data_IF_958405465606
#
_entry.id   IF_958405465606
#
_cell.length_a   1.000
_cell.length_b   1.000
_cell.length_c   1.000
_cell.angle_alpha   90.00
_cell.angle_beta   90.00
_cell.angle_gamma   90.00
#
_symmetry.space_group_name_H-M   'P 1'
#
loop_
_entity.id
_entity.type
_entity.pdbx_description
1 polymer ?
#
# COMPACT_ATOMS: atom_id res chain seq x y z
N UNK A 1 -6.80 -7.02 6.09
CA UNK A 1 -5.93 -5.88 7.16
C UNK A 1 -4.25 -6.43 7.19
N UNK A 2 -4.33 -7.63 7.78
CA UNK A 2 -3.15 -8.18 8.78
C UNK A 2 -2.55 -8.39 7.67
N UNK A 3 -2.66 -9.26 7.05
CA UNK A 3 -1.29 -9.44 5.62
C UNK A 3 -1.38 -8.69 4.84
N UNK A 4 -2.29 -7.54 4.49
CA UNK A 4 -1.75 -6.61 3.68
C UNK A 4 -0.35 -5.63 4.67
N UNK A 5 -1.33 -5.14 6.08
CA UNK A 5 -0.01 -4.36 6.75
C UNK A 5 1.13 -4.92 7.01
N UNK A 6 1.05 -6.51 7.09
CA UNK A 6 2.14 -7.26 7.50
C UNK A 6 3.16 -7.26 5.95
N UNK A 7 2.82 -6.86 4.82
CA UNK A 7 3.76 -7.00 3.47
C UNK A 7 3.92 -5.74 3.07
N UNK A 8 3.48 -4.46 3.65
CA UNK A 8 3.51 -3.01 3.66
C UNK A 8 4.73 -2.73 4.53
N UNK A 9 4.75 -3.01 5.50
CA UNK A 9 5.46 -2.94 6.80
C UNK A 9 7.16 -3.87 6.63
N UNK A 10 6.95 -5.16 5.85
CA UNK A 10 8.05 -5.96 5.80
C UNK A 10 8.44 -5.14 4.64
N UNK A 11 8.00 -4.86 3.81
CA UNK A 11 8.63 -4.44 2.00
C UNK A 11 9.25 -2.89 2.60
N UNK A 12 9.10 -1.92 3.72
CA UNK A 12 9.75 -0.73 3.94
C UNK A 12 10.97 -1.17 4.97
N UNK A 13 10.53 -2.15 5.85
CA UNK A 13 11.64 -2.47 7.26
C UNK A 13 12.57 -3.25 6.15
N UNK A 14 12.65 -3.85 5.32
CA UNK A 14 13.57 -4.74 4.48
C UNK A 14 14.74 -3.65 3.18
N UNK A 15 13.30 -3.02 3.01
CA UNK A 15 14.01 -1.66 2.51
C UNK A 15 14.86 -0.49 2.80
N UNK A 16 14.57 -0.40 4.31
CA UNK A 16 15.33 0.80 5.60
C UNK A 16 16.71 -0.57 5.61
N UNK A 17 16.71 -1.94 6.14
CA UNK A 17 17.72 -2.86 6.12
C UNK A 17 18.48 -2.71 4.77
N UNK A 18 18.58 -2.12 3.29
CA UNK A 18 18.74 -1.82 2.78
C UNK A 18 19.74 -0.76 2.15
N UNK A 19 19.51 0.04 2.91
CA UNK A 19 20.18 1.69 3.31
C UNK A 19 21.56 1.36 4.13
N UNK A 20 21.36 0.26 5.21
CA UNK A 20 22.34 0.13 6.03
C UNK A 20 23.04 -0.95 6.24
N UNK A 21 22.91 -1.97 5.11
CA UNK A 21 23.67 -2.74 4.20
C UNK A 21 23.27 -2.91 2.79
N UNK A 22 24.62 -2.16 1.66
CA UNK A 22 24.39 -2.47 0.68
C UNK A 22 24.52 -3.36 -0.35
N UNK A 23 24.98 -4.52 0.57
CA UNK A 23 25.65 -5.95 0.05
C UNK A 23 24.04 -6.96 0.35
N UNK A 24 23.32 -6.26 0.07
CA UNK A 24 22.02 -7.89 0.36
C UNK A 24 21.44 -8.49 -0.74
N UNK A 25 21.29 -9.35 -1.20
CA UNK A 25 20.79 -9.81 -2.38
C UNK A 25 19.05 -9.46 -3.19
N UNK A 26 19.07 -8.15 -3.92
CA UNK A 26 18.28 -7.71 -4.55
C UNK A 26 16.34 -8.59 -4.70
N UNK A 27 16.97 -10.20 -4.52
CA UNK A 27 15.75 -11.22 -4.68
C UNK A 27 15.00 -11.01 -3.92
N UNK A 28 15.26 -10.51 -2.41
CA UNK A 28 14.02 -10.66 -1.26
C UNK A 28 13.17 -9.49 -1.22
N UNK A 29 13.72 -8.40 -1.82
CA UNK A 29 12.92 -7.12 -2.19
C UNK A 29 11.92 -7.21 -3.28
N UNK A 30 12.72 -7.68 -4.50
CA UNK A 30 11.47 -7.94 -5.41
C UNK A 30 10.51 -9.28 -5.22
N UNK A 31 10.82 -10.19 -3.92
CA UNK A 31 9.76 -11.01 -3.52
C UNK A 31 8.81 -9.77 -3.13
N UNK A 32 9.30 -9.74 -1.70
CA UNK A 32 8.57 -8.50 -0.82
C UNK A 32 7.59 -7.61 -1.54
N UNK A 33 7.89 -7.00 -2.81
CA UNK A 33 7.32 -5.86 -3.40
C UNK A 33 6.32 -6.94 -4.59
N UNK A 34 6.35 -7.99 -4.78
CA UNK A 34 5.39 -9.03 -6.01
C UNK A 34 4.35 -9.33 -4.43
N UNK A 35 4.82 -9.89 -2.98
CA UNK A 35 3.80 -10.21 -2.70
C UNK A 35 2.73 -8.62 -2.37
N UNK A 36 3.49 -8.13 -1.74
CA UNK A 36 2.70 -6.54 -1.94
C UNK A 36 1.34 -6.42 -3.28
N UNK A 37 2.29 -6.39 -4.08
CA UNK A 37 0.94 -5.92 -5.26
C UNK A 37 -0.10 -7.27 -5.74
N UNK A 38 0.18 -8.19 -5.29
CA UNK A 38 -0.01 -9.45 -5.20
C UNK A 38 -1.40 -9.32 -3.66
N UNK A 39 -1.42 -9.02 -2.82
CA UNK A 39 -2.41 -8.59 -1.51
C UNK A 39 -3.13 -7.62 -1.66
N UNK A 40 -2.15 -6.31 -2.18
CA UNK A 40 -3.07 -5.01 -2.30
C UNK A 40 -4.26 -5.01 -3.06
N UNK A 41 -4.52 -5.76 -4.20
CA UNK A 41 -6.00 -5.70 -4.95
C UNK A 41 -6.44 -6.81 -4.05
N UNK A 42 -6.46 -7.59 -3.53
CA UNK A 42 -7.13 -8.74 -2.36
C UNK A 42 -7.88 -8.07 -1.47
N UNK A 43 -7.08 -7.30 -0.89
CA UNK A 43 -7.48 -6.06 0.32
C UNK A 43 -8.61 -5.53 -0.49
N UNK A 44 -8.22 -4.42 -1.11
CA UNK A 44 -8.99 -3.56 -1.94
C UNK A 44 -10.32 -4.25 -1.52
N UNK A 45 -10.39 -5.26 -2.71
CA UNK A 45 -11.63 -6.04 -2.86
C UNK A 45 -12.53 -6.27 -2.14
N UNK A 46 -11.74 -7.00 -0.82
CA UNK A 46 -11.91 -7.17 0.27
C UNK A 46 -12.82 -6.06 0.75
N UNK A 47 -12.34 -4.90 1.10
CA UNK A 47 -12.91 -3.36 1.65
C UNK A 47 -14.07 -3.28 0.81
N UNK A 48 -14.20 -3.36 -0.26
CA UNK A 48 -15.56 -2.91 -1.45
C UNK A 48 -16.48 -4.26 -1.33
N UNK A 49 -16.38 -4.88 -0.27
CA UNK A 49 -17.33 -6.19 -0.20
C UNK A 49 -18.30 -5.50 0.65
N UNK A 50 -19.72 -5.50 0.40
CA UNK A 50 -20.75 -5.14 1.15
C UNK A 50 -21.13 -6.19 2.81
N UNK A 51 -21.19 -5.24 3.22
CA UNK A 51 -21.11 -3.52 3.84
C UNK A 51 -19.26 -3.15 3.93
N UNK A 52 -19.50 -2.35 3.08
CA UNK A 52 -18.05 -1.83 2.39
C UNK A 52 -17.76 -0.38 2.36
N UNK A 53 -16.84 -0.39 1.44
CA UNK A 53 -16.23 1.22 1.15
C UNK A 53 -17.44 1.38 0.15
N UNK A 54 -17.84 0.50 -0.78
CA UNK A 54 -18.73 0.52 -1.44
C UNK A 54 -20.14 1.33 -1.17
N UNK A 55 -20.60 1.39 -0.17
CA UNK A 55 -21.51 1.49 0.93
C UNK A 55 -21.27 3.20 1.32
N UNK A 56 -20.29 3.62 1.49
CA UNK A 56 -20.01 5.37 1.71
C UNK A 56 -19.97 5.83 0.52
N UNK A 57 -18.87 5.04 -0.64
CA UNK A 57 -19.11 6.00 -1.91
C UNK A 57 -20.97 5.82 -2.35
N UNK A 58 -21.82 5.28 -2.70
CA UNK A 58 -22.79 5.46 -3.12
C UNK A 58 -23.62 6.17 -1.90
N UNK A 59 -23.44 6.43 -0.69
CA UNK A 59 -23.89 7.70 -0.02
C UNK A 59 -24.94 6.91 0.97
N UNK A 60 -24.68 5.27 1.13
CA UNK A 60 -25.84 4.61 1.89
C UNK A 60 -25.01 4.81 3.29
N UNK A 61 -24.07 4.68 3.45
CA UNK A 61 -23.09 5.42 4.79
C UNK A 61 -22.61 7.02 4.85
N UNK A 62 -23.12 7.56 5.00
CA UNK A 62 -22.55 9.13 5.53
C UNK A 62 -21.20 9.22 5.97
N UNK A 63 -20.21 9.79 5.30
CA UNK A 63 -18.98 9.72 5.86
C UNK A 63 -19.01 11.01 6.82
N UNK A 64 -19.92 11.80 7.00
CA UNK A 64 -19.74 12.80 7.74
C UNK A 64 -18.45 14.29 7.28
N UNK A 65 -18.67 13.82 6.09
CA UNK A 65 -17.87 14.85 5.18
C UNK A 65 -17.94 14.82 3.80
N UNK A 66 -19.45 14.77 3.54
CA UNK A 66 -19.88 14.82 2.48
C UNK A 66 -19.08 14.05 0.98
N UNK A 67 -18.41 12.78 1.22
CA UNK A 67 -18.00 11.91 0.45
C UNK A 67 -16.62 12.25 0.28
N UNK A 68 -15.98 12.99 0.99
CA UNK A 68 -14.43 13.34 1.00
C UNK A 68 -13.95 11.76 1.66
N UNK A 69 -13.91 11.25 2.55
CA UNK A 69 -13.51 10.33 3.31
C UNK A 69 -13.45 9.03 1.90
N UNK A 70 -13.89 9.11 1.50
CA UNK A 70 -14.45 7.98 0.44
C UNK A 70 -13.25 8.12 -0.56
N UNK A 71 -13.66 9.31 -1.10
CA UNK A 71 -12.37 9.74 -2.15
C UNK A 71 -10.84 9.96 -1.55
N UNK A 72 -10.70 10.38 -0.68
CA UNK A 72 -9.41 10.05 0.28
C UNK A 72 -8.89 8.42 0.36
N UNK A 73 -10.19 7.67 0.54
CA UNK A 73 -9.69 6.24 0.67
C UNK A 73 -9.41 5.62 -0.51
N UNK A 74 -9.90 5.97 -1.81
CA UNK A 74 -9.94 5.75 -2.97
C UNK A 74 -8.03 6.14 -3.33
N UNK A 75 -7.98 7.48 -3.20
CA UNK A 75 -6.84 7.73 -3.35
C UNK A 75 -5.69 7.06 -3.05
N UNK A 76 -6.01 7.31 -1.26
CA UNK A 76 -4.92 6.17 -0.60
C UNK A 76 -4.73 4.86 -1.47
N UNK A 77 -5.73 4.28 -1.68
CA UNK A 77 -5.82 2.90 -2.26
C UNK A 77 -5.23 2.66 -3.87
N UNK A 78 -5.10 3.71 -4.11
CA UNK A 78 -4.69 4.01 -5.88
C UNK A 78 -3.51 4.11 -5.72
N UNK A 79 -2.75 5.12 -5.34
CA UNK A 79 -1.50 5.71 -5.29
C UNK A 79 -1.00 4.28 -4.31
N UNK A 80 -1.18 3.57 -3.49
CA UNK A 80 -0.40 2.17 -2.94
C UNK A 80 -0.13 1.51 -3.78
N UNK A 81 -1.36 1.14 -5.31
CA UNK A 81 -0.75 0.11 -6.04
C UNK A 81 0.29 0.42 -7.31
N UNK A 82 -0.06 2.07 -7.45
CA UNK A 82 1.00 2.92 -8.09
C UNK A 82 2.38 2.78 -7.57
N UNK A 83 2.78 3.27 -6.38
CA UNK A 83 3.75 3.25 -5.55
C UNK A 83 4.65 1.87 -5.49
N UNK A 84 3.75 0.61 -5.24
CA UNK A 84 4.17 -0.40 -5.37
C UNK A 84 4.11 -0.91 -6.61
N UNK A 85 3.65 -0.35 -7.84
CA UNK A 85 4.53 -1.41 -9.15
C UNK A 85 5.96 -0.15 -9.76
N UNK A 86 5.96 1.06 -9.65
CA UNK A 86 7.11 1.94 -9.44
C UNK A 86 8.42 1.19 -8.56
N UNK A 87 7.82 1.01 -7.52
CA UNK A 87 8.99 0.04 -6.74
C UNK A 87 9.56 -1.04 -7.54
N UNK A 88 8.76 -1.85 -8.00
CA UNK A 88 9.06 -2.89 -9.33
C UNK A 88 9.70 -2.33 -9.88
N UNK A 89 9.48 -1.68 -10.86
CA UNK A 89 9.83 -1.34 -12.12
C UNK A 89 11.40 -0.32 -11.82
N UNK A 90 11.38 0.05 -10.84
CA UNK A 90 13.00 0.99 -10.23
C UNK A 90 13.75 -0.68 -9.40
N UNK A 91 13.37 -1.89 -9.51
CA UNK A 91 14.19 -2.95 -8.71
C UNK A 91 14.93 -3.76 -9.87
N UNK A 92 14.03 -3.07 -10.92
CA UNK A 92 14.66 -4.01 -12.57
C UNK A 92 16.17 -3.23 -12.71
N UNK A 93 16.58 -2.30 -12.79
CA UNK A 93 17.75 -1.46 -12.75
C UNK A 93 18.66 -2.45 -11.65
N UNK A 94 20.09 -2.31 -12.61
CA UNK A 94 21.26 -3.28 -12.00
C UNK A 94 22.26 -2.36 -11.31
N UNK A 95 21.79 -0.65 -11.39
CA UNK A 95 22.11 0.43 -10.77
C UNK A 95 21.67 0.62 -8.97
N UNK A 96 22.74 0.95 -8.33
CA UNK A 96 22.52 0.72 -6.99
C UNK A 96 21.51 2.37 -6.15
N UNK A 97 21.26 2.81 -7.27
CA UNK A 97 20.58 3.86 -7.12
C UNK A 97 19.27 3.70 -6.97
N UNK A 98 19.11 2.74 -8.17
CA UNK A 98 17.81 2.23 -8.17
C UNK A 98 17.13 1.11 -7.10
N UNK A 99 18.01 0.60 -6.16
CA UNK A 99 17.56 0.31 -4.69
C UNK A 99 17.02 1.35 -3.75
N UNK A 100 17.95 2.68 -3.71
CA UNK A 100 17.75 3.84 -3.19
C UNK A 100 16.25 4.12 -3.26
N UNK A 101 16.06 4.21 -4.42
CA UNK A 101 14.72 4.45 -5.48
C UNK A 101 13.76 3.74 -4.45
N UNK A 102 13.84 2.78 -4.78
CA UNK A 102 13.09 1.31 -4.45
C UNK A 102 12.53 1.79 -2.77
N UNK A 103 13.17 1.80 -2.22
CA UNK A 103 13.19 2.36 -0.31
C UNK A 103 12.55 3.37 -0.70
N UNK A 104 12.52 4.67 -0.74
CA UNK A 104 12.13 5.74 -0.81
C UNK A 104 10.81 5.81 -1.37
N UNK A 105 10.25 5.14 -2.43
CA UNK A 105 9.03 4.24 -2.68
C UNK A 105 8.14 3.34 -1.94
N UNK A 106 8.65 2.66 -1.38
CA UNK A 106 7.98 1.73 -0.14
C UNK A 106 7.59 1.89 1.08
N UNK A 107 8.45 3.74 1.62
CA UNK A 107 8.14 4.49 2.60
C UNK A 107 6.90 5.31 1.98
N UNK A 108 6.82 5.75 1.04
CA UNK A 108 5.53 6.16 0.55
C UNK A 108 4.49 5.55 0.72
N UNK A 109 4.53 3.93 -0.32
CA UNK A 109 3.56 2.75 -0.27
C UNK A 109 2.57 2.67 0.96
N UNK A 110 4.05 2.68 2.43
CA UNK A 110 3.17 2.39 3.77
C UNK A 110 2.36 3.13 3.93
N UNK A 111 2.86 4.78 3.92
CA UNK A 111 2.12 5.92 4.45
C UNK A 111 0.40 5.38 3.67
N UNK A 112 0.75 4.99 2.54
CA UNK A 112 -0.90 5.52 1.71
C UNK A 112 -1.81 3.72 2.26
N UNK A 113 -0.99 3.21 2.28
CA UNK A 113 -1.30 1.97 2.55
C UNK A 113 -2.16 1.62 3.98
N UNK A 114 -1.71 2.61 4.93
CA UNK A 114 -2.32 2.64 6.45
C UNK A 114 -3.20 3.47 6.44
N UNK A 115 -2.88 4.30 5.76
CA UNK A 115 -4.46 5.30 5.48
C UNK A 115 -5.66 4.66 4.33
N UNK A 116 -5.33 3.65 3.46
CA UNK A 116 -6.41 2.94 3.28
C UNK A 116 -7.45 2.00 4.03
N UNK A 117 -6.30 1.47 5.39
CA UNK A 117 -6.72 0.37 6.11
C UNK A 117 -7.58 1.04 7.37
N UNK A 118 -6.92 2.20 8.03
CA UNK A 118 -7.31 3.19 9.16
C UNK A 118 -9.02 3.72 8.57
N UNK A 119 -8.56 4.58 7.23
CA UNK A 119 -9.82 5.27 6.77
C UNK A 119 -10.80 4.29 6.68
N UNK A 120 -10.62 3.31 5.91
CA UNK A 120 -11.66 1.98 5.92
C UNK A 120 -12.82 1.44 7.11
N UNK A 121 -11.94 1.69 8.47
CA UNK A 121 -12.16 1.02 9.57
C UNK A 121 -13.20 1.86 9.96
N UNK A 122 -12.08 3.34 9.87
CA UNK A 122 -12.94 4.41 10.77
C UNK A 122 -14.54 4.50 10.15
N UNK A 123 -14.80 4.24 8.70
CA UNK A 123 -15.90 4.70 8.31
C UNK A 123 -17.03 3.38 8.87
N UNK A 124 -15.99 2.08 8.49
CA UNK A 124 -17.24 1.06 8.79
C UNK A 124 -17.71 0.67 10.02
N UNK A 125 -17.19 1.04 10.79
CA UNK A 125 -17.09 0.74 12.23
C UNK A 125 -18.39 1.84 13.05
N UNK A 126 -18.70 2.61 12.57
CA UNK A 126 -19.75 3.84 12.77
C UNK A 126 -21.07 3.52 12.18
#
# INVERSE_FOLDING_TARGET
GAAFLGAVSDAMLLGHWYLVQPGMPRKLLNQLTNVLLVVWPIEVVVMLLPTGMISVLNGTIDDGWNGVLGWFWLACASLTGVLAWFTRAALRERSYSAVMAATGLSYLAILMGFGTDLVARALLMV
#
